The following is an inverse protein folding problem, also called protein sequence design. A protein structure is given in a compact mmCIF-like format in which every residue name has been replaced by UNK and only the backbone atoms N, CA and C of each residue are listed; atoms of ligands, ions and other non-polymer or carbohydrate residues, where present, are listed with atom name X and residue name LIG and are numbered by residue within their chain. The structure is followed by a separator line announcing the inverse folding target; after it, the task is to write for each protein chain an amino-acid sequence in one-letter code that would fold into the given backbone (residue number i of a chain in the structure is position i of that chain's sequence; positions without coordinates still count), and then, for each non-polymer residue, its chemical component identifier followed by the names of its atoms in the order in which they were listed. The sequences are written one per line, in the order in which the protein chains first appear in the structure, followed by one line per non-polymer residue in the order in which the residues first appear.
data_IF_553025715665
#
_entry.id   IF_553025715665
#
_cell.length_a   1.000
_cell.length_b   1.000
_cell.length_c   1.000
_cell.angle_alpha   90.00
_cell.angle_beta   90.00
_cell.angle_gamma   90.00
#
_symmetry.space_group_name_H-M   'P 1'
#
loop_
_entity.id
_entity.type
_entity.pdbx_description
1 polymer ?
#
# COMPACT_ATOMS: atom_id res chain seq x y z
N UNK A 1 49.42 -32.92 -61.66
CA UNK A 1 50.10 -31.97 -61.57
C UNK A 1 48.75 -31.20 -61.14
N UNK A 2 48.12 -30.04 -61.13
CA UNK A 2 49.12 -29.34 -59.19
C UNK A 2 48.15 -28.99 -58.57
N UNK A 3 48.72 -28.35 -57.47
CA UNK A 3 48.34 -27.70 -56.50
C UNK A 3 47.44 -26.50 -55.79
N UNK A 4 46.64 -25.77 -55.03
CA UNK A 4 46.52 -24.63 -53.97
C UNK A 4 45.88 -23.76 -54.85
N UNK A 5 44.86 -22.93 -53.64
CA UNK A 5 45.28 -22.85 -52.18
C UNK A 5 43.93 -22.13 -51.99
N UNK A 6 43.20 -22.13 -50.60
CA UNK A 6 41.91 -21.95 -50.37
C UNK A 6 42.46 -19.99 -49.93
N UNK A 7 41.42 -19.46 -50.42
CA UNK A 7 40.87 -18.07 -49.42
C UNK A 7 39.98 -17.98 -48.26
N UNK A 8 40.29 -17.72 -47.35
CA UNK A 8 39.76 -17.40 -45.81
C UNK A 8 39.19 -15.97 -45.92
N UNK A 9 38.12 -15.92 -46.19
CA UNK A 9 37.58 -14.61 -46.01
C UNK A 9 37.92 -14.25 -44.71
N UNK A 10 38.92 -13.70 -43.81
CA UNK A 10 38.91 -13.04 -42.48
C UNK A 10 38.16 -11.45 -42.69
N UNK A 11 36.99 -11.49 -41.98
CA UNK A 11 36.68 -10.31 -41.27
C UNK A 11 37.38 -9.34 -40.30
N UNK A 12 37.60 -8.11 -40.90
CA UNK A 12 38.45 -7.32 -39.37
C UNK A 12 37.18 -6.94 -38.72
N UNK A 13 37.79 -7.02 -37.74
CA UNK A 13 36.50 -6.32 -36.23
C UNK A 13 36.63 -4.97 -35.95
N UNK A 14 35.72 -4.35 -36.42
CA UNK A 14 35.62 -3.15 -36.32
C UNK A 14 36.08 -3.34 -34.79
N UNK A 15 36.56 -2.47 -34.38
CA UNK A 15 37.24 -1.62 -32.68
C UNK A 15 36.22 -1.00 -32.11
N UNK A 16 35.32 -0.92 -31.97
CA UNK A 16 34.33 -0.42 -30.96
C UNK A 16 35.12 0.70 -30.11
N UNK A 17 35.43 1.92 -30.45
CA UNK A 17 36.36 3.34 -29.32
C UNK A 17 35.18 3.57 -27.97
N UNK A 18 35.10 3.33 -26.63
CA UNK A 18 34.65 3.64 -25.68
C UNK A 18 34.41 4.63 -25.51
N UNK A 19 32.74 5.22 -25.79
CA UNK A 19 32.26 6.48 -25.35
C UNK A 19 32.64 7.13 -24.02
N UNK A 20 33.23 8.17 -23.89
CA UNK A 20 34.12 8.77 -22.71
C UNK A 20 32.31 8.83 -22.42
N UNK A 21 32.27 8.43 -20.55
CA UNK A 21 31.44 8.95 -19.66
C UNK A 21 31.28 10.81 -20.11
N UNK A 22 29.70 11.25 -20.65
CA UNK A 22 29.26 12.30 -20.26
C UNK A 22 29.51 12.80 -19.10
N UNK A 23 30.23 14.10 -18.71
CA UNK A 23 29.93 14.51 -17.95
C UNK A 23 28.76 15.09 -17.74
N UNK A 24 27.40 14.64 -16.73
CA UNK A 24 26.42 15.33 -16.30
C UNK A 24 26.13 16.13 -15.84
N UNK A 25 26.39 17.62 -16.27
CA UNK A 25 26.06 18.32 -15.11
C UNK A 25 25.12 18.29 -14.54
N UNK A 26 24.91 18.87 -13.60
CA UNK A 26 23.96 18.92 -12.25
C UNK A 26 22.41 19.94 -13.22
N UNK A 27 21.33 19.38 -12.62
CA UNK A 27 20.05 19.80 -13.37
C UNK A 27 19.62 22.00 -12.50
N UNK A 28 19.89 22.63 -13.19
CA UNK A 28 19.78 24.10 -12.38
C UNK A 28 18.06 24.38 -12.00
N UNK A 29 17.85 23.22 -11.16
CA UNK A 29 16.77 23.85 -10.38
C UNK A 29 16.95 23.81 -9.03
N UNK A 30 18.53 23.67 -8.31
CA UNK A 30 18.10 23.69 -7.03
C UNK A 30 18.23 25.28 -6.40
N UNK A 31 17.15 25.64 -6.30
CA UNK A 31 16.59 27.07 -5.81
C UNK A 31 16.80 27.07 -4.73
N UNK A 32 17.71 27.30 -3.83
CA UNK A 32 17.37 27.91 -2.32
C UNK A 32 16.46 27.87 -2.19
N UNK A 33 15.92 27.48 -1.03
CA UNK A 33 14.45 27.48 -0.89
C UNK A 33 14.98 29.05 0.77
N UNK A 34 13.68 29.98 0.36
CA UNK A 34 14.03 30.90 1.22
C UNK A 34 13.73 30.42 2.62
N UNK A 35 14.55 30.89 3.94
CA UNK A 35 13.95 30.52 5.52
C UNK A 35 12.24 30.67 5.20
N UNK A 36 11.80 30.04 5.46
CA UNK A 36 10.13 30.33 5.93
C UNK A 36 9.90 30.67 7.15
N UNK A 37 9.15 32.20 7.18
CA UNK A 37 8.77 32.70 8.36
C UNK A 37 7.87 31.88 8.77
N UNK A 38 7.68 31.66 10.34
CA UNK A 38 6.41 30.49 10.93
C UNK A 38 5.33 30.90 10.43
N UNK A 39 4.68 30.37 9.21
CA UNK A 39 3.31 30.40 9.43
C UNK A 39 2.55 31.31 10.32
N UNK A 40 1.54 32.01 10.44
CA UNK A 40 0.52 31.57 11.67
C UNK A 40 -0.53 30.64 11.33
N UNK A 41 -0.66 30.25 12.70
CA UNK A 41 -1.56 29.05 12.68
C UNK A 41 -3.29 29.72 12.28
N UNK A 42 -3.47 28.63 11.79
CA UNK A 42 -4.92 28.62 10.47
C UNK A 42 -6.25 29.36 11.84
N UNK A 43 -6.71 30.34 11.13
CA UNK A 43 -8.17 30.83 11.66
C UNK A 43 -9.27 29.74 12.29
N UNK A 44 -9.31 28.87 11.93
CA UNK A 44 -10.01 27.64 12.21
C UNK A 44 -9.46 26.84 13.29
N UNK A 45 -8.68 26.63 13.48
CA UNK A 45 -7.66 25.89 14.79
C UNK A 45 -7.99 26.15 16.39
N UNK A 46 -8.52 25.51 16.56
CA UNK A 46 -8.97 25.07 17.71
C UNK A 46 -9.04 23.85 18.42
N UNK A 47 -8.01 23.20 19.80
CA UNK A 47 -7.98 22.86 20.72
C UNK A 47 -7.01 21.38 20.14
N UNK A 48 -6.48 22.12 18.83
CA UNK A 48 -5.86 20.60 17.79
C UNK A 48 -4.51 20.52 17.76
N UNK A 49 -4.01 19.77 18.19
CA UNK A 49 -2.09 19.95 18.50
C UNK A 49 -1.18 19.44 17.51
N UNK A 50 -0.42 19.59 17.62
CA UNK A 50 0.65 19.33 16.70
C UNK A 50 0.86 18.12 16.17
N UNK A 51 1.36 17.38 17.52
CA UNK A 51 1.41 16.11 17.57
C UNK A 51 0.47 15.31 16.30
N UNK A 52 -1.23 15.45 16.93
CA UNK A 52 -2.24 15.32 16.79
C UNK A 52 -2.12 15.07 15.23
N UNK A 53 -1.75 16.34 14.25
CA UNK A 53 -1.85 16.76 13.13
C UNK A 53 -0.52 15.63 12.77
N UNK A 54 0.35 15.64 13.05
CA UNK A 54 1.67 14.63 12.82
C UNK A 54 1.65 13.53 12.48
N UNK A 55 0.59 12.89 13.57
CA UNK A 55 -0.16 11.59 13.82
C UNK A 55 -0.85 11.20 12.62
N UNK A 56 -1.95 12.10 12.53
CA UNK A 56 -2.84 12.00 11.43
C UNK A 56 -2.19 11.80 10.30
N UNK A 57 -1.51 13.16 9.65
CA UNK A 57 -0.86 13.10 8.22
C UNK A 57 -0.15 11.32 8.31
N UNK A 58 0.39 11.17 9.25
CA UNK A 58 1.66 10.04 9.21
C UNK A 58 0.21 8.54 9.33
N UNK A 59 -0.48 8.50 9.91
CA UNK A 59 -1.84 7.42 9.33
C UNK A 59 -2.35 7.73 8.03
N UNK A 60 -2.57 8.88 7.57
CA UNK A 60 -3.24 8.86 6.29
C UNK A 60 -2.09 8.46 5.51
N UNK A 61 -0.93 8.76 5.47
CA UNK A 61 0.33 7.55 4.19
C UNK A 61 0.19 6.34 4.77
N UNK A 62 -0.01 5.81 5.55
CA UNK A 62 0.19 4.69 6.20
C UNK A 62 -1.34 3.58 5.26
N UNK A 63 -2.42 4.54 5.25
CA UNK A 63 -3.64 4.04 4.65
C UNK A 63 -3.71 4.01 2.88
N UNK A 64 -2.77 4.88 2.80
CA UNK A 64 -2.46 5.10 1.24
C UNK A 64 -1.34 3.63 0.92
N UNK A 65 -0.56 3.49 1.75
CA UNK A 65 0.10 2.36 1.86
C UNK A 65 -0.41 0.86 1.78
N UNK A 66 -1.36 0.63 2.53
CA UNK A 66 -2.34 -0.04 2.29
C UNK A 66 -3.33 -0.26 1.10
N UNK A 67 -3.64 0.72 0.87
CA UNK A 67 -4.32 0.59 -0.74
C UNK A 67 -3.47 0.21 -1.44
N UNK A 68 -1.93 1.03 -1.49
CA UNK A 68 -1.39 0.55 -2.75
C UNK A 68 -1.18 -0.53 -2.43
N UNK A 69 -1.05 -1.33 -1.27
CA UNK A 69 -0.23 -3.00 -0.93
C UNK A 69 -1.44 -4.16 -1.75
N UNK A 70 -2.95 -3.58 -1.05
CA UNK A 70 -3.99 -4.45 -1.39
C UNK A 70 -4.08 -4.23 -2.70
N UNK A 71 -3.61 -3.02 -3.90
CA UNK A 71 -3.67 -2.95 -5.07
C UNK A 71 -2.69 -4.43 -5.48
N UNK A 72 -1.59 -4.00 -5.39
CA UNK A 72 -0.77 -4.76 -5.58
C UNK A 72 -0.78 -6.64 -5.45
N UNK A 73 -1.78 -7.03 -4.61
CA UNK A 73 -1.88 -8.12 -4.06
C UNK A 73 -2.82 -8.72 -5.54
N UNK A 74 -4.24 -7.76 -5.58
CA UNK A 74 -5.38 -7.76 -6.63
C UNK A 74 -4.62 -8.22 -7.51
N UNK A 75 -3.96 -7.39 -8.52
CA UNK A 75 -3.08 -7.38 -9.37
C UNK A 75 -2.46 -8.41 -9.73
N UNK A 76 -2.04 -9.08 -8.79
CA UNK A 76 -1.13 -10.01 -8.79
C UNK A 76 -1.79 -11.38 -9.00
N UNK A 77 -3.16 -11.78 -8.14
CA UNK A 77 -4.31 -12.52 -8.44
C UNK A 77 -4.91 -12.73 -9.29
N UNK A 78 -5.19 -11.57 -9.99
CA UNK A 78 -5.78 -11.36 -11.14
C UNK A 78 -4.70 -12.25 -12.46
N UNK A 79 -3.90 -12.42 -12.31
CA UNK A 79 -3.18 -12.65 -13.49
C UNK A 79 -3.39 -14.08 -14.28
N UNK A 80 -2.90 -14.67 -15.31
CA UNK A 80 -3.47 -15.90 -15.97
C UNK A 80 -2.83 -16.63 -15.46
N UNK A 81 -1.60 -16.59 -15.10
CA UNK A 81 -0.90 -17.96 -14.47
C UNK A 81 -1.82 -18.45 -12.96
N UNK A 82 -2.96 -17.25 -12.19
CA UNK A 82 -3.24 -17.34 -10.86
C UNK A 82 -4.52 -17.67 -10.76
N UNK A 83 -4.95 -16.63 -11.35
CA UNK A 83 -6.68 -16.62 -11.93
C UNK A 83 -7.64 -16.86 -11.10
N UNK A 84 -7.54 -16.65 -9.88
CA UNK A 84 -8.35 -16.03 -8.47
C UNK A 84 -9.44 -14.71 -8.28
N UNK A 85 -10.12 -14.75 -9.37
CA UNK A 85 -11.42 -13.60 -9.69
C UNK A 85 -11.74 -12.88 -8.22
N UNK A 86 -12.19 -13.89 -7.24
CA UNK A 86 -13.06 -13.15 -6.38
C UNK A 86 -11.94 -13.06 -4.99
N UNK A 87 -10.82 -13.18 -5.14
CA UNK A 87 -9.84 -12.67 -4.50
C UNK A 87 -9.29 -11.14 -4.81
N UNK A 88 -9.21 -11.42 -6.38
CA UNK A 88 -8.76 -9.89 -7.01
C UNK A 88 -10.07 -8.86 -6.78
N UNK A 89 -10.82 -9.39 -6.91
CA UNK A 89 -12.24 -8.34 -6.38
C UNK A 89 -12.55 -7.79 -4.80
N UNK A 90 -11.70 -8.89 -4.16
CA UNK A 90 -11.64 -9.00 -2.39
C UNK A 90 -10.73 -7.55 -2.07
N UNK A 91 -9.68 -7.65 -2.71
CA UNK A 91 -8.34 -7.02 -2.85
C UNK A 91 -8.41 -5.73 -3.04
N UNK A 92 -9.45 -5.97 -4.45
CA UNK A 92 -9.11 -4.32 -5.44
C UNK A 92 -10.55 -3.16 -4.59
N UNK A 93 -11.48 -4.17 -3.55
CA UNK A 93 -12.35 -3.59 -2.62
C UNK A 93 -11.79 -2.49 -1.53
N UNK A 94 -11.03 -3.48 -0.88
CA UNK A 94 -9.87 -3.04 0.30
C UNK A 94 -9.13 -2.42 -0.01
N UNK A 95 -8.50 -1.96 -1.33
CA UNK A 95 -7.49 -0.89 -1.72
C UNK A 95 -8.07 0.49 -2.00
N UNK A 96 -9.73 0.30 -2.66
CA UNK A 96 -10.37 1.41 -2.45
C UNK A 96 -11.50 2.30 -1.18
N UNK A 97 -11.19 1.44 0.02
CA UNK A 97 -11.74 1.77 1.53
C UNK A 97 -10.69 1.98 1.69
N UNK A 98 -9.22 1.50 2.02
CA UNK A 98 -8.21 2.23 2.78
C UNK A 98 -7.68 3.74 1.98
N UNK A 99 -8.35 3.73 0.12
CA UNK A 99 -8.09 5.61 0.08
C UNK A 99 -9.38 5.94 0.50
N UNK A 100 -10.12 5.66 0.47
CA UNK A 100 -11.45 6.42 0.37
C UNK A 100 -10.93 6.74 2.48
N UNK A 101 -10.62 5.84 3.25
CA UNK A 101 -10.30 6.31 4.76
C UNK A 101 -9.05 7.35 4.80
N UNK A 102 -7.94 7.11 3.85
CA UNK A 102 -7.11 8.33 3.76
C UNK A 102 -7.41 9.94 2.97
N UNK A 103 -8.83 9.95 2.27
CA UNK A 103 -8.92 11.28 2.00
C UNK A 103 -10.27 11.57 3.25
N UNK A 104 -10.85 10.76 3.82
CA UNK A 104 -11.64 11.28 5.10
C UNK A 104 -11.03 11.84 5.81
N UNK A 105 -9.51 11.57 6.62
CA UNK A 105 -8.43 11.62 7.26
C UNK A 105 -8.15 13.30 7.01
N UNK A 106 -7.66 13.44 5.51
CA UNK A 106 -7.32 14.33 5.14
C UNK A 106 -8.26 16.26 4.69
N UNK A 107 -10.35 15.37 4.70
CA UNK A 107 -10.84 16.58 5.22
C UNK A 107 -10.90 16.64 6.57
N UNK A 108 -10.78 15.46 7.57
CA UNK A 108 -10.21 16.07 8.91
C UNK A 108 -9.25 16.63 9.19
N UNK A 109 -7.99 16.15 8.60
CA UNK A 109 -7.23 17.52 9.36
C UNK A 109 -7.39 19.28 8.28
N UNK A 110 -7.78 19.35 7.49
CA UNK A 110 -8.37 20.44 7.28
C UNK A 110 -9.61 21.26 7.54
N UNK A 111 -10.18 20.21 8.22
CA UNK A 111 -11.64 20.45 8.90
C UNK A 111 -11.18 21.33 10.59
N UNK A 112 -10.06 20.73 10.90
CA UNK A 112 -9.02 21.23 12.39
C UNK A 112 -8.62 22.14 12.15
N UNK A 113 -7.82 22.78 10.77
CA UNK A 113 -7.14 23.99 10.23
C UNK A 113 -5.38 23.45 10.66
N UNK A 114 -5.53 21.91 10.65
CA UNK A 114 -4.03 21.31 10.05
C UNK A 114 -3.94 21.43 8.74
N UNK A 115 -2.57 21.06 8.70
CA UNK A 115 -1.70 20.66 7.20
C UNK A 115 -1.85 19.25 6.55
N UNK A 116 -2.37 19.14 5.42
CA UNK A 116 -2.09 18.26 4.83
C UNK A 116 -0.75 18.08 4.02
N UNK A 117 -0.06 16.81 4.99
CA UNK A 117 1.76 16.45 4.28
C UNK A 117 1.49 15.72 3.58
N UNK A 118 2.29 15.38 2.22
CA UNK A 118 2.23 14.39 1.31
C UNK A 118 3.37 13.93 1.51
N UNK A 119 3.15 12.34 2.31
CA UNK A 119 4.35 11.84 2.87
C UNK A 119 4.61 10.78 1.89
N UNK A 120 5.76 10.37 0.91
CA UNK A 120 6.35 9.51 0.66
C UNK A 120 5.33 7.50 0.86
N UNK A 121 4.59 7.67 -0.74
CA UNK A 121 3.78 6.08 -0.20
C UNK A 121 4.99 5.03 -0.52
N UNK A 122 5.38 4.09 0.45
CA UNK A 122 6.27 2.99 0.64
C UNK A 122 5.51 1.79 -0.48
N UNK A 123 6.92 1.50 -1.59
CA UNK A 123 6.43 0.37 -2.21
C UNK A 123 6.22 -1.12 -1.20
N UNK A 124 5.07 -1.85 -1.48
CA UNK A 124 4.90 -3.27 -0.96
C UNK A 124 6.51 -3.82 -0.65
N UNK A 125 6.43 -4.36 0.50
CA UNK A 125 7.88 -5.49 0.16
C UNK A 125 7.93 -6.45 -0.54
N UNK A 126 6.51 -6.91 -0.12
CA UNK A 126 6.04 -8.03 -1.16
C UNK A 126 5.75 -7.89 -2.47
N UNK A 127 6.19 -8.29 -3.92
CA UNK A 127 5.29 -8.26 -5.07
C UNK A 127 5.03 -8.97 -5.97
N UNK A 128 5.27 -10.44 -4.86
CA UNK A 128 5.45 -11.73 -5.80
C UNK A 128 5.07 -12.74 -4.34
N UNK A 129 3.65 -13.30 -4.05
CA UNK A 129 2.97 -14.06 -3.26
C UNK A 129 3.42 -15.24 -3.95
N UNK A 130 3.27 -16.20 -3.03
CA UNK A 130 3.29 -17.50 -3.32
C UNK A 130 2.01 -18.18 -3.66
N UNK A 131 0.75 -17.87 -2.67
CA UNK A 131 -0.31 -18.45 -2.66
C UNK A 131 -1.25 -16.98 -2.31
N UNK A 132 -2.49 -17.52 -2.15
CA UNK A 132 -3.48 -16.53 -1.77
C UNK A 132 -3.82 -16.52 -0.09
N UNK A 133 -3.09 -17.61 0.36
CA UNK A 133 -3.24 -17.69 1.83
C UNK A 133 -2.44 -16.57 2.35
N UNK A 134 -0.82 -16.52 1.50
CA UNK A 134 0.46 -15.76 1.75
C UNK A 134 -0.17 -14.45 2.06
N UNK A 135 -0.72 -14.03 0.67
CA UNK A 135 -1.81 -12.31 0.32
C UNK A 135 -2.43 -12.05 1.94
N UNK A 136 -3.22 -13.29 2.27
CA UNK A 136 -4.18 -12.90 3.68
C UNK A 136 -3.25 -12.75 4.49
N UNK A 137 -2.42 -13.22 5.00
CA UNK A 137 -1.72 -13.22 5.82
C UNK A 137 -0.70 -11.81 6.21
N UNK A 138 -0.39 -11.64 4.92
CA UNK A 138 0.58 -10.59 5.18
C UNK A 138 -0.67 -9.53 4.94
N UNK A 139 -1.90 -9.25 3.95
CA UNK A 139 -2.64 -8.05 4.90
C UNK A 139 -3.31 -8.14 6.30
N UNK A 140 -3.37 -9.34 6.78
CA UNK A 140 -4.20 -9.16 8.16
C UNK A 140 -2.34 -8.62 9.20
N UNK A 141 -1.32 -9.01 8.93
CA UNK A 141 -0.26 -8.30 9.69
C UNK A 141 -0.14 -6.48 8.95
N UNK A 142 -0.77 -6.35 8.20
CA UNK A 142 -0.73 -5.23 7.72
C UNK A 142 -1.46 -4.46 8.67
N UNK A 143 -2.80 -5.06 8.35
CA UNK A 143 -4.47 -4.14 9.18
C UNK A 143 -3.90 -4.52 10.59
N UNK A 144 -3.16 -5.28 11.15
CA UNK A 144 -2.98 -5.03 12.75
C UNK A 144 -2.47 -4.10 13.22
N UNK A 145 -1.40 -3.64 11.87
CA UNK A 145 -0.03 -2.35 12.64
C UNK A 145 -1.20 -0.94 12.05
N UNK A 146 -2.12 -1.18 11.08
CA UNK A 146 -3.43 -0.03 10.85
C UNK A 146 -3.47 0.28 12.11
N UNK A 147 -4.23 -1.19 13.25
CA UNK A 147 -5.13 -0.36 14.23
C UNK A 147 -4.10 -0.34 15.24
N UNK A 148 -2.91 -0.65 15.35
CA UNK A 148 -1.82 0.15 16.08
C UNK A 148 -1.56 1.50 16.12
N UNK A 149 -1.21 1.60 14.48
CA UNK A 149 -1.90 3.46 14.89
C UNK A 149 -2.54 4.35 14.91
N UNK A 150 -3.96 3.39 14.96
CA UNK A 150 -4.85 4.12 15.15
C UNK A 150 -5.27 4.01 16.79
N UNK A 151 -4.71 3.22 17.47
CA UNK A 151 -4.93 3.32 19.09
C UNK A 151 -3.93 4.34 19.49
N UNK A 152 -2.98 4.02 18.71
CA UNK A 152 -1.81 5.35 19.50
C UNK A 152 -1.91 6.65 19.19
N UNK A 153 -2.67 7.11 17.99
CA UNK A 153 -3.73 8.12 17.54
C UNK A 153 -4.82 8.32 17.98
N UNK A 154 -5.47 7.36 18.94
CA UNK A 154 -6.53 7.68 19.82
C UNK A 154 -5.90 7.95 21.05
N UNK A 155 -4.71 7.69 21.67
CA UNK A 155 -4.30 8.31 23.12
C UNK A 155 -3.73 9.32 22.90
N UNK A 156 -2.73 9.72 21.86
CA UNK A 156 -2.69 11.23 21.73
C UNK A 156 -3.65 12.06 21.45
N UNK A 157 -5.45 11.70 20.62
CA UNK A 157 -5.83 12.78 21.05
C UNK A 157 -6.43 13.04 22.23
N UNK A 158 -6.44 11.55 23.18
CA UNK A 158 -6.80 11.38 24.83
C UNK A 158 -6.37 12.55 25.82
N UNK A 159 -5.05 12.00 25.64
CA UNK A 159 -3.88 13.11 26.34
C UNK A 159 -3.82 14.34 25.87
N UNK A 160 -4.38 14.28 24.48
CA UNK A 160 -4.41 16.18 24.12
C UNK A 160 -5.96 16.83 24.57
N UNK A 161 -6.48 16.17 24.82
CA UNK A 161 -7.98 15.95 25.57
C UNK A 161 -9.20 16.89 24.32
N UNK A 162 -8.59 15.85 23.14
CA UNK A 162 -9.60 16.79 21.88
C UNK A 162 -10.47 15.39 21.85
N UNK A 163 -11.51 15.82 22.10
CA UNK A 163 -12.90 14.69 22.47
C UNK A 163 -13.59 14.80 21.07
N UNK A 164 -13.23 15.25 20.37
CA UNK A 164 -13.89 15.47 19.01
C UNK A 164 -13.04 13.96 17.81
N UNK A 165 -11.92 14.58 17.77
CA UNK A 165 -10.98 13.71 17.34
C UNK A 165 -10.81 12.01 17.84
N UNK A 166 -11.02 12.20 19.47
CA UNK A 166 -11.32 10.65 20.03
C UNK A 166 -12.86 10.22 19.09
N UNK A 167 -13.61 10.97 19.62
CA UNK A 167 -14.99 10.24 18.96
C UNK A 167 -14.92 9.70 17.26
N UNK A 168 -14.35 10.78 16.50
CA UNK A 168 -14.04 10.33 14.59
C UNK A 168 -13.85 9.01 15.30
N UNK A 169 -12.29 9.14 15.63
CA UNK A 169 -11.72 7.81 15.54
C UNK A 169 -12.00 6.86 16.33
N UNK A 170 -13.44 6.70 17.07
CA UNK A 170 -13.99 5.31 17.69
C UNK A 170 -15.26 5.11 17.28
N UNK A 171 -15.66 6.17 16.51
CA UNK A 171 -17.59 5.77 15.71
C UNK A 171 -17.43 4.87 14.71
N UNK A 172 -16.54 5.02 14.02
CA UNK A 172 -15.97 4.50 12.60
C UNK A 172 -14.77 3.70 12.36
N UNK A 173 -14.03 4.04 13.06
CA UNK A 173 -12.17 2.92 12.01
C UNK A 173 -12.39 2.23 13.16
N UNK A 174 -12.25 2.54 14.29
CA UNK A 174 -11.49 1.44 15.49
C UNK A 174 -12.79 -0.09 15.25
N UNK A 175 -13.60 0.43 15.29
CA UNK A 175 -15.04 -0.97 15.07
C UNK A 175 -14.96 -1.80 14.02
N UNK A 176 -14.47 -0.67 12.72
CA UNK A 176 -14.28 -1.51 11.55
C UNK A 176 -13.26 -2.07 11.36
N UNK A 177 -12.25 -1.56 11.84
CA UNK A 177 -10.88 -2.29 12.08
C UNK A 177 -11.08 -3.62 12.40
N UNK A 178 -11.23 -3.42 13.89
CA UNK A 178 -11.71 -5.12 14.76
C UNK A 178 -12.54 -6.02 13.83
N UNK A 179 -13.63 -5.71 13.20
CA UNK A 179 -14.45 -6.14 12.68
C UNK A 179 -13.13 -7.31 11.71
N UNK A 180 -13.27 -6.30 10.74
CA UNK A 180 -12.16 -6.70 9.31
C UNK A 180 -11.08 -7.41 9.67
N UNK A 181 -10.49 -7.37 10.86
CA UNK A 181 -9.17 -8.12 11.39
C UNK A 181 -9.47 -9.32 12.39
N UNK A 182 -11.05 -9.76 12.31
CA UNK A 182 -11.32 -10.69 12.61
C UNK A 182 -11.72 -11.97 11.19
N UNK A 183 -13.02 -10.72 10.46
CA UNK A 183 -12.94 -11.06 8.92
C UNK A 183 -11.39 -12.01 8.31
N UNK A 184 -10.63 -11.40 8.16
CA UNK A 184 -9.63 -12.04 7.87
C UNK A 184 -8.37 -13.00 8.66
N UNK A 185 -8.74 -12.80 9.60
CA UNK A 185 -7.98 -14.09 10.51
C UNK A 185 -9.10 -15.34 10.41
N UNK A 186 -10.54 -15.03 9.75
CA UNK A 186 -11.79 -16.42 9.46
C UNK A 186 -10.85 -16.77 8.75
N UNK A 187 -10.93 -16.09 7.10
CA UNK A 187 -10.22 -16.39 6.33
C UNK A 187 -8.93 -17.27 6.01
N UNK A 188 -8.18 -16.39 6.62
CA UNK A 188 -6.78 -17.17 6.92
C UNK A 188 -6.65 -18.21 7.76
N UNK A 189 -7.16 -18.58 8.47
CA UNK A 189 -8.07 -19.99 9.13
C UNK A 189 -8.80 -20.68 8.72
N UNK A 190 -9.74 -20.46 7.69
CA UNK A 190 -10.35 -21.18 7.13
C UNK A 190 -9.10 -22.18 5.49
N UNK A 191 -8.49 -21.65 4.90
CA UNK A 191 -7.39 -21.13 4.39
C UNK A 191 -6.31 -22.45 4.88
N UNK A 192 -5.80 -22.00 6.03
CA UNK A 192 -4.77 -22.69 6.49
C UNK A 192 -5.27 -23.87 6.96
N UNK A 193 -6.23 -24.50 7.79
CA UNK A 193 -7.37 -25.64 8.33
C UNK A 193 -7.74 -26.56 7.10
N UNK A 194 -7.53 -25.97 5.70
CA UNK A 194 -8.32 -27.03 4.31
C UNK A 194 -6.53 -27.33 3.76
N UNK A 195 -6.04 -27.06 4.21
CA UNK A 195 -4.18 -27.28 3.25
C UNK A 195 -4.17 -28.87 3.52
N UNK A 196 -3.25 -29.32 2.69
CA UNK A 196 -2.85 -31.16 2.22
C UNK A 196 -1.88 -30.25 1.38
N UNK A 197 -1.15 -31.12 0.53
CA UNK A 197 0.11 -30.57 0.06
C UNK A 197 -0.45 -30.04 -1.68
N UNK A 198 -1.81 -29.99 -1.56
CA UNK A 198 -2.52 -29.87 -2.70
C UNK A 198 -3.12 -27.77 -2.90
N UNK A 199 -2.52 -26.95 -1.85
CA UNK A 199 -3.15 -25.95 -2.04
C UNK A 199 -3.53 -25.14 -2.70
N UNK A 200 -3.89 -25.16 -4.09
CA UNK A 200 -4.46 -24.99 -4.84
C UNK A 200 -5.62 -25.10 -4.71
N UNK A 201 -5.87 -26.06 -4.30
CA UNK A 201 -8.17 -27.01 -4.70
C UNK A 201 -8.01 -25.79 -3.74
N UNK A 202 -7.85 -25.66 -2.18
CA UNK A 202 -8.41 -24.74 -1.03
C UNK A 202 -8.67 -23.49 -1.82
N UNK A 203 -7.70 -22.80 -2.35
CA UNK A 203 -8.12 -21.88 -2.66
C UNK A 203 -8.90 -21.15 -3.25
N UNK A 204 -8.95 -22.32 -4.85
CA UNK A 204 -10.19 -22.23 -5.89
C UNK A 204 -11.60 -22.09 -5.22
N UNK A 205 -11.61 -23.38 -4.29
CA UNK A 205 -12.67 -23.48 -3.33
C UNK A 205 -13.47 -22.28 -3.05
N UNK A 206 -12.37 -21.90 -2.17
CA UNK A 206 -12.05 -20.71 -1.04
C UNK A 206 -12.90 -19.29 -2.08
N UNK A 207 -12.38 -19.04 -3.02
CA UNK A 207 -12.27 -18.07 -4.26
C UNK A 207 -14.12 -18.21 -4.53
N UNK A 208 -14.16 -19.63 -4.94
CA UNK A 208 -15.74 -19.69 -5.35
C UNK A 208 -17.14 -19.64 -4.35
N UNK A 209 -16.36 -19.79 -3.05
CA UNK A 209 -17.56 -20.12 -1.95
C UNK A 209 -17.36 -19.33 -0.96
N UNK A 210 -16.54 -19.11 -0.46
CA UNK A 210 -16.30 -17.73 0.55
C UNK A 210 -16.47 -16.49 -0.23
N UNK A 211 -15.56 -16.10 -0.89
CA UNK A 211 -15.38 -14.94 -1.54
C UNK A 211 -16.42 -14.43 -3.08
N UNK A 212 -17.14 -15.54 -3.41
CA UNK A 212 -17.99 -15.23 -4.58
C UNK A 212 -19.32 -14.92 -4.74
N UNK A 213 -19.37 -15.52 -2.85
CA UNK A 213 -21.37 -15.00 -2.63
C UNK A 213 -21.95 -13.94 -2.76
N UNK A 214 -20.74 -12.78 -2.78
CA UNK A 214 -20.59 -11.35 -2.93
C UNK A 214 -21.59 -11.37 -3.80
N UNK A 215 -21.43 -11.63 -5.13
CA UNK A 215 -21.57 -11.25 -6.78
C UNK A 215 -23.05 -11.60 -6.69
N UNK A 216 -24.09 -11.79 -5.60
CA UNK A 216 -25.43 -11.92 -5.68
C UNK A 216 -26.33 -10.66 -5.83
N UNK A 217 -25.47 -9.30 -5.14
CA UNK A 217 -26.64 -8.45 -4.80
C UNK A 217 -26.09 -6.90 -6.23
N UNK A 218 -25.54 -7.46 -7.16
CA UNK A 218 -25.72 -6.28 -8.34
C UNK A 218 -26.91 -6.66 -9.18
#
# INVERSE_FOLDING_TARGET
MGRLRGGRWRSRPRRCRPRKPADRAPIPWALESPAMMPTPPSQVRQNYRLECEAALNSHTALEFHASFQCLAVAFYLNRDDVGLKHFYRFFLLRSHEHSKTAESLMFLQNRHGGRVSFLDIRMPETQQWESALQAMQDTLHLEKSINQSLLDLHKLATDSIDAHLCHFLGTGYLDQQVKFIKELGDHVSNLSNVGSPEGSLAEYVFDKLTLGDGDKED
#
